data_IF_703750789520
#
_entry.id   IF_703750789520
#
_cell.length_a   1.000
_cell.length_b   1.000
_cell.length_c   1.000
_cell.angle_alpha   90.00
_cell.angle_beta   90.00
_cell.angle_gamma   90.00
#
_symmetry.space_group_name_H-M   'P 1'
#
loop_
_entity.id
_entity.type
_entity.pdbx_description
1 polymer ?
#
# COMPACT_ATOMS: atom_id res chain seq x y z
N UNK A 1 -21.76 -10.28 -1.54
CA UNK A 1 -21.28 -9.96 -0.66
C UNK A 1 -22.86 -10.17 0.45
N UNK A 2 -22.92 -10.89 1.15
CA UNK A 2 -24.34 -10.66 1.96
C UNK A 2 -23.87 -10.22 3.36
N UNK A 3 -24.69 -9.17 3.47
CA UNK A 3 -24.49 -7.90 4.89
C UNK A 3 -25.65 -8.57 5.33
N UNK A 4 -25.37 -8.61 6.72
CA UNK A 4 -26.51 -8.80 7.69
C UNK A 4 -26.46 -6.68 7.39
N UNK A 5 -28.04 -6.10 6.96
CA UNK A 5 -28.19 -5.00 6.79
C UNK A 5 -28.54 -4.20 8.01
N UNK A 6 -28.25 -5.26 9.42
CA UNK A 6 -28.40 -4.12 10.97
C UNK A 6 -27.34 -4.07 11.22
N UNK A 7 -27.26 -2.28 11.31
CA UNK A 7 -26.21 -1.45 11.67
C UNK A 7 -26.09 -1.43 13.48
N UNK A 8 -24.83 -2.09 14.01
CA UNK A 8 -24.98 -2.24 15.36
C UNK A 8 -23.78 -1.40 15.87
N UNK A 9 -24.24 -1.27 17.33
CA UNK A 9 -23.07 -0.60 18.01
C UNK A 9 -21.63 -1.85 18.26
N UNK A 10 -20.61 -1.71 18.26
CA UNK A 10 -19.79 -1.98 18.40
C UNK A 10 -18.82 -1.49 19.62
N UNK A 11 -18.47 -1.87 20.65
CA UNK A 11 -17.13 -1.62 21.78
C UNK A 11 -16.24 -1.06 21.02
N UNK A 12 -15.03 -0.17 20.91
CA UNK A 12 -14.09 0.17 20.34
C UNK A 12 -12.82 -0.77 21.05
N UNK A 13 -12.85 -1.29 22.00
CA UNK A 13 -11.74 -2.18 22.38
C UNK A 13 -12.14 -3.75 21.93
N UNK A 14 -13.12 -3.69 20.98
CA UNK A 14 -13.96 -4.92 20.76
C UNK A 14 -13.04 -5.11 18.86
N UNK A 15 -12.95 -4.10 18.43
CA UNK A 15 -12.60 -3.57 17.15
C UNK A 15 -10.69 -3.76 17.35
N UNK A 16 -10.62 -4.52 15.85
CA UNK A 16 -9.17 -5.12 16.11
C UNK A 16 -8.89 -4.30 14.73
N UNK A 17 -8.04 -3.71 14.20
CA UNK A 17 -7.07 -2.70 12.76
C UNK A 17 -7.00 -4.20 11.87
N UNK A 18 -7.48 -3.66 10.63
CA UNK A 18 -7.06 -4.67 9.62
C UNK A 18 -5.61 -5.20 9.19
N UNK A 19 -5.44 -6.52 9.98
CA UNK A 19 -3.73 -7.15 9.28
C UNK A 19 -3.06 -6.69 8.19
N UNK A 20 -3.62 -6.19 7.22
CA UNK A 20 -3.44 -6.21 6.11
C UNK A 20 -3.81 -4.71 5.22
N UNK A 21 -3.62 -3.57 6.27
CA UNK A 21 -3.63 -2.25 5.76
C UNK A 21 -2.36 -2.11 5.42
N UNK A 22 -1.70 -1.51 4.62
CA UNK A 22 -0.15 -0.96 4.33
C UNK A 22 -0.41 0.33 4.45
N UNK A 23 -1.01 0.89 4.99
CA UNK A 23 -1.08 2.92 4.98
C UNK A 23 -0.65 3.16 6.46
N UNK A 24 0.64 3.15 6.55
CA UNK A 24 1.54 3.24 7.97
C UNK A 24 1.32 5.07 7.95
N UNK A 25 1.03 5.88 7.27
CA UNK A 25 1.47 7.35 7.44
C UNK A 25 -0.19 7.35 7.09
N UNK A 26 -0.96 8.44 8.25
CA UNK A 26 -2.05 9.43 8.16
C UNK A 26 -1.97 10.58 8.53
N UNK A 27 -2.02 11.15 7.59
CA UNK A 27 -2.10 12.82 8.10
C UNK A 27 -2.91 12.97 9.38
N UNK A 28 -2.02 13.77 10.10
CA UNK A 28 -2.60 13.57 11.39
C UNK A 28 -3.60 14.85 11.75
N UNK A 29 -3.44 15.88 10.75
CA UNK A 29 -4.13 17.17 10.47
C UNK A 29 -5.43 16.49 9.63
N UNK A 30 -5.73 15.96 8.80
CA UNK A 30 -6.87 15.15 8.32
C UNK A 30 -7.60 14.41 9.07
N UNK A 31 -7.07 13.34 10.34
CA UNK A 31 -7.37 12.94 11.08
C UNK A 31 -8.22 13.75 11.99
N UNK A 32 -7.43 14.63 12.36
CA UNK A 32 -7.64 15.24 14.15
C UNK A 32 -9.35 16.11 13.65
N UNK A 33 -8.84 16.49 12.04
CA UNK A 33 -10.57 17.53 11.74
C UNK A 33 -11.27 16.24 11.37
N UNK A 34 -11.51 15.27 11.28
CA UNK A 34 -12.08 13.87 10.91
C UNK A 34 -12.62 13.73 12.59
N UNK A 35 -11.96 13.79 13.47
CA UNK A 35 -12.04 13.55 14.80
C UNK A 35 -13.14 14.76 15.33
N UNK A 36 -12.83 15.40 15.59
CA UNK A 36 -13.97 16.96 15.49
C UNK A 36 -15.08 16.64 14.55
N UNK A 37 -14.97 16.59 13.41
CA UNK A 37 -16.67 15.51 13.01
C UNK A 37 -17.51 15.27 13.81
N UNK A 38 -16.51 13.65 13.49
CA UNK A 38 -17.06 12.54 14.59
C UNK A 38 -17.86 13.01 16.15
N UNK A 39 -17.01 13.95 16.35
CA UNK A 39 -17.51 14.41 18.06
C UNK A 39 -18.29 15.29 17.90
N UNK A 40 -18.73 15.99 16.68
CA UNK A 40 -19.98 16.84 16.70
C UNK A 40 -21.23 16.19 16.15
N UNK A 41 -20.50 15.03 15.27
CA UNK A 41 -22.02 14.83 14.64
C UNK A 41 -22.50 13.12 14.51
N UNK A 42 -21.44 12.44 14.85
CA UNK A 42 -20.86 11.08 15.28
C UNK A 42 -20.71 10.14 13.84
N UNK A 43 -20.54 9.37 13.98
CA UNK A 43 -20.33 8.34 12.47
C UNK A 43 -21.26 8.23 11.87
N UNK A 44 -21.61 9.30 10.21
CA UNK A 44 -22.53 9.22 9.99
C UNK A 44 -22.52 7.51 8.44
N UNK A 45 -21.78 7.28 8.21
CA UNK A 45 -21.26 6.06 7.58
C UNK A 45 -20.61 5.15 8.24
N UNK A 46 -21.54 4.08 8.67
CA UNK A 46 -21.33 2.63 9.98
C UNK A 46 -19.68 1.99 9.42
N UNK A 47 -18.80 1.48 10.05
CA UNK A 47 -17.59 0.94 9.74
C UNK A 47 -18.58 -0.78 9.26
N UNK A 48 -17.42 -1.12 8.07
CA UNK A 48 -17.49 -2.83 7.98
C UNK A 48 -16.63 -3.44 8.71
N UNK A 49 -17.54 -4.38 9.52
CA UNK A 49 -16.42 -5.56 10.51
C UNK A 49 -16.46 -6.91 9.92
N UNK A 50 -15.70 -7.79 10.12
CA UNK A 50 -16.16 -9.02 10.15
C UNK A 50 -15.51 -9.63 11.57
N UNK A 51 -16.35 -10.66 11.97
CA UNK A 51 -16.18 -11.09 13.31
C UNK A 51 -14.70 -12.27 12.80
N UNK A 52 -13.64 -12.00 14.14
CA UNK A 52 -12.78 -13.37 14.17
C UNK A 52 -12.72 -13.24 15.73
N UNK A 53 -12.95 -14.36 15.96
CA UNK A 53 -13.32 -15.26 17.41
C UNK A 53 -14.46 -14.32 18.01
N UNK A 54 -13.52 -13.65 18.98
CA UNK A 54 -14.53 -13.13 20.26
C UNK A 54 -14.67 -11.52 19.89
N UNK A 55 -13.66 -11.22 18.88
CA UNK A 55 -13.66 -9.67 18.28
C UNK A 55 -13.72 -9.46 16.75
N UNK A 56 -13.50 -8.11 16.94
CA UNK A 56 -14.12 -7.40 15.24
C UNK A 56 -12.66 -6.99 14.53
N UNK A 57 -12.72 -7.68 13.44
CA UNK A 57 -11.58 -6.81 12.52
C UNK A 57 -12.27 -6.15 11.53
N UNK A 58 -11.47 -4.88 11.30
CA UNK A 58 -11.95 -3.76 10.27
C UNK A 58 -11.41 -4.46 9.37
N UNK A 59 -12.70 -4.15 7.76
CA UNK A 59 -12.14 -4.57 6.79
C UNK A 59 -12.47 -2.93 6.04
N UNK A 60 -13.88 -1.92 6.40
CA UNK A 60 -13.38 -0.80 5.86
C UNK A 60 -13.95 0.14 6.52
N UNK A 61 -13.16 1.19 6.90
CA UNK A 61 -13.38 2.27 7.38
C UNK A 61 -12.51 2.60 8.94
N UNK A 62 -11.15 2.22 8.38
CA UNK A 62 -10.02 2.67 9.60
C UNK A 62 -9.71 3.90 9.93
N UNK A 63 -9.41 4.73 9.07
CA UNK A 63 -9.66 5.79 9.37
C UNK A 63 -11.18 6.87 9.98
N UNK A 64 -12.40 6.20 10.40
CA UNK A 64 -13.34 6.45 11.04
C UNK A 64 -13.34 5.99 12.45
N UNK A 65 -12.64 4.72 12.38
CA UNK A 65 -12.26 3.91 13.41
C UNK A 65 -11.26 4.94 14.38
N UNK A 66 -10.20 5.29 13.83
CA UNK A 66 -9.26 5.86 14.20
C UNK A 66 -9.31 7.23 14.92
N UNK A 67 -10.47 7.95 14.16
CA UNK A 67 -10.81 9.69 14.41
C UNK A 67 -11.59 9.33 15.49
N UNK A 68 -12.94 7.77 15.81
CA UNK A 68 -13.46 7.35 16.65
C UNK A 68 -13.04 7.43 18.30
N UNK A 69 -11.35 6.86 17.70
CA UNK A 69 -10.17 6.81 19.08
C UNK A 69 -10.24 7.92 19.79
N UNK A 70 -9.59 8.68 18.84
CA UNK A 70 -9.23 10.02 18.88
C UNK A 70 -10.81 10.85 19.93
N UNK A 71 -11.73 11.41 19.09
CA UNK A 71 -12.90 11.60 19.26
C UNK A 71 -13.24 11.20 21.08
N UNK A 72 -12.63 9.89 21.47
CA UNK A 72 -12.97 9.73 22.67
C UNK A 72 -14.54 8.72 22.79
N UNK A 73 -14.55 8.70 21.61
CA UNK A 73 -15.92 7.27 21.60
C UNK A 73 -16.10 5.85 22.05
N UNK A 74 -16.98 5.63 23.15
CA UNK A 74 -16.85 3.78 23.29
C UNK A 74 -17.25 2.76 22.62
N UNK A 75 -18.25 3.35 21.56
CA UNK A 75 -18.17 2.15 20.89
C UNK A 75 -18.90 3.29 19.28
N UNK A 76 -18.82 2.13 18.12
CA UNK A 76 -19.00 2.57 16.74
C UNK A 76 -19.99 2.28 15.83
N UNK A 77 -20.68 2.64 14.88
CA UNK A 77 -21.73 2.03 14.24
C UNK A 77 -21.27 1.18 12.98
N UNK A 78 -21.42 -0.06 12.97
CA UNK A 78 -20.86 -0.70 12.58
C UNK A 78 -21.84 -2.29 11.66
N UNK A 79 -21.25 -2.56 10.25
CA UNK A 79 -21.90 -3.60 9.73
C UNK A 79 -21.24 -4.54 10.08
N UNK A 80 -21.75 -5.91 9.91
CA UNK A 80 -20.74 -7.22 10.25
C UNK A 80 -20.91 -7.77 8.92
N UNK A 81 -20.09 -8.02 8.25
CA UNK A 81 -19.97 -8.78 7.10
C UNK A 81 -19.54 -9.90 7.29
N UNK A 82 -20.41 -10.73 6.84
CA UNK A 82 -20.22 -12.70 6.73
C UNK A 82 -18.94 -13.11 5.75
N UNK A 83 -17.34 -12.82 5.86
CA UNK A 83 -16.89 -13.00 4.95
C UNK A 83 -15.82 -14.24 5.63
N UNK A 84 -15.60 -15.18 4.87
CA UNK A 84 -14.38 -15.40 5.20
C UNK A 84 -12.86 -14.82 5.21
N UNK A 85 -11.49 -15.61 5.65
CA UNK A 85 -10.44 -14.80 5.53
C UNK A 85 -10.38 -14.28 4.23
N UNK A 86 -10.21 -15.00 3.42
CA UNK A 86 -10.17 -14.99 1.97
C UNK A 86 -10.75 -13.59 1.14
N UNK A 87 -12.01 -13.79 1.57
CA UNK A 87 -13.02 -12.86 0.80
C UNK A 87 -12.44 -11.38 1.62
N UNK A 88 -12.10 -11.39 2.92
CA UNK A 88 -11.88 -9.90 3.42
C UNK A 88 -10.68 -9.71 2.87
N UNK A 89 -9.35 -10.21 2.28
CA UNK A 89 -8.52 -10.12 2.10
C UNK A 89 -8.97 -9.49 0.68
N UNK A 90 -10.03 -9.86 -0.49
CA UNK A 90 -10.05 -9.17 -1.23
C UNK A 90 -10.56 -8.19 -1.47
N UNK A 91 -11.67 -8.19 -0.01
CA UNK A 91 -11.98 -6.60 -0.30
C UNK A 91 -11.54 -5.55 0.17
N UNK A 92 -10.38 -5.55 1.04
CA UNK A 92 -9.42 -5.02 1.40
C UNK A 92 -8.47 -4.00 0.51
N UNK A 93 -8.26 -5.35 -0.45
CA UNK A 93 -7.02 -4.74 -1.53
C UNK A 93 -7.86 -4.40 -2.46
N UNK A 94 -9.44 -4.72 -2.87
CA UNK A 94 -10.21 -4.08 -4.14
C UNK A 94 -10.39 -2.49 -3.54
N UNK A 95 -10.70 -2.37 -2.49
CA UNK A 95 -10.83 -1.16 -2.00
C UNK A 95 -9.79 -0.30 -1.50
N UNK A 96 -8.55 -0.76 -1.23
CA UNK A 96 -6.93 0.08 -1.41
C UNK A 96 -6.86 0.51 -3.08
N UNK A 97 -7.09 -0.39 -4.03
CA UNK A 97 -6.16 -0.45 -5.37
C UNK A 97 -7.39 0.49 -6.14
N UNK A 98 -8.64 0.59 -5.83
CA UNK A 98 -9.53 1.42 -6.03
C UNK A 98 -9.55 3.29 -6.19
N UNK A 99 -8.72 3.26 -4.59
CA UNK A 99 -8.52 4.57 -4.19
C UNK A 99 -7.53 5.36 -5.32
N UNK A 100 -8.02 6.20 -6.17
CA UNK A 100 -7.00 6.77 -7.24
C UNK A 100 -6.02 7.80 -6.76
N UNK A 101 -5.69 8.02 -5.41
CA UNK A 101 -4.32 8.56 -4.39
C UNK A 101 -3.35 7.33 -4.14
N UNK A 102 -3.27 6.03 -4.74
CA UNK A 102 -2.11 5.80 -3.64
C UNK A 102 -0.97 5.98 -4.50
N UNK A 103 0.47 6.84 -3.70
CA UNK A 103 1.50 6.41 -4.77
C UNK A 103 2.16 4.89 -5.47
N UNK A 104 2.50 5.19 -6.38
CA UNK A 104 2.44 4.06 -6.77
C UNK A 104 3.97 2.84 -5.83
N UNK A 105 4.71 3.22 -5.13
CA UNK A 105 5.51 2.65 -4.18
C UNK A 105 4.50 1.95 -3.00
N UNK A 106 3.57 2.70 -2.76
CA UNK A 106 2.78 2.10 -1.81
C UNK A 106 2.04 1.08 -2.27
N UNK A 107 1.20 1.45 -3.27
CA UNK A 107 0.63 0.57 -3.92
C UNK A 107 1.67 -0.95 -4.32
N UNK A 108 2.77 -1.21 -5.39
CA UNK A 108 3.54 -2.08 -5.44
C UNK A 108 3.75 -2.67 -3.51
N UNK A 109 4.16 -2.18 -2.05
CA UNK A 109 4.12 -2.90 -1.37
C UNK A 109 2.87 -3.15 -0.61
N UNK A 110 1.58 -3.03 -0.97
CA UNK A 110 0.57 -3.64 -0.75
C UNK A 110 0.17 -5.19 -1.68
N UNK A 111 1.07 -4.91 -3.23
CA UNK A 111 1.11 -5.95 -3.92
C UNK A 111 1.77 -6.97 -3.42
N UNK A 112 3.34 -6.52 -2.83
CA UNK A 112 4.20 -7.46 -2.46
C UNK A 112 3.49 -8.13 -1.19
N UNK A 113 3.08 -7.67 -0.56
CA UNK A 113 2.36 -8.05 1.13
C UNK A 113 1.34 -8.95 0.34
N UNK A 114 0.52 -8.95 -0.53
CA UNK A 114 -0.43 -9.68 -0.62
C UNK A 114 0.11 -10.99 -1.00
N UNK A 115 1.42 -11.35 -2.43
CA UNK A 115 1.33 -11.94 -3.00
C UNK A 115 2.59 -13.35 -2.04
N UNK A 116 3.17 -12.68 -1.14
CA UNK A 116 4.37 -13.11 0.15
C UNK A 116 3.31 -14.11 1.08
N UNK A 117 1.67 -13.33 1.14
CA UNK A 117 0.86 -14.62 2.08
C UNK A 117 0.48 -15.74 1.45
N UNK A 118 0.67 -16.07 0.09
CA UNK A 118 1.05 -17.21 -0.65
C UNK A 118 -0.30 -17.43 -1.10
N UNK A 119 -1.31 -16.82 -1.30
CA UNK A 119 -2.68 -17.21 -1.34
C UNK A 119 -3.22 -17.39 -3.03
N UNK A 120 -2.59 -16.54 -3.31
CA UNK A 120 -2.45 -16.67 -5.18
C UNK A 120 -1.59 -16.23 -5.88
N UNK A 121 -1.14 -16.83 -7.07
CA UNK A 121 0.28 -16.69 -7.65
C UNK A 121 -0.11 -15.29 -8.79
N UNK A 122 1.11 -14.94 -9.26
CA UNK A 122 1.11 -13.41 -9.63
C UNK A 122 -0.07 -13.63 -10.93
N UNK A 123 -0.47 -14.15 -11.64
CA UNK A 123 -1.61 -14.29 -12.43
C UNK A 123 -2.35 -14.22 -12.50
N UNK A 124 -3.03 -15.14 -11.35
CA UNK A 124 -4.01 -15.29 -10.32
C UNK A 124 -4.12 -13.76 -10.37
N UNK A 125 -3.65 -13.14 -9.14
CA UNK A 125 -3.61 -11.77 -8.74
C UNK A 125 -3.85 -10.53 -10.30
N UNK A 126 -2.60 -10.22 -11.08
CA UNK A 126 -2.96 -9.83 -12.26
C UNK A 126 -4.42 -9.28 -12.74
N UNK A 127 -4.98 -10.75 -12.95
CA UNK A 127 -5.88 -11.37 -14.02
C UNK A 127 -7.28 -10.33 -12.78
N UNK A 128 -7.45 -10.49 -11.58
CA UNK A 128 -8.10 -9.83 -10.52
C UNK A 128 -8.08 -8.69 -10.52
N UNK A 129 -6.97 -8.15 -10.66
CA UNK A 129 -6.70 -6.12 -10.80
C UNK A 129 -7.17 -5.87 -12.18
N UNK A 130 -7.29 -7.27 -13.22
CA UNK A 130 -7.60 -6.49 -14.44
C UNK A 130 -6.67 -6.04 -15.36
N UNK A 131 -5.22 -6.02 -14.98
CA UNK A 131 -3.96 -5.74 -15.51
C UNK A 131 -2.95 -6.85 -16.16
N UNK A 132 -2.21 -6.15 -17.27
CA UNK A 132 -1.36 -7.73 -17.97
C UNK A 132 -0.16 -7.93 -16.14
N UNK A 133 -0.15 -9.17 -16.48
CA UNK A 133 1.26 -9.66 -15.11
C UNK A 133 2.77 -8.64 -15.47
N UNK A 134 2.85 -8.33 -16.87
CA UNK A 134 4.16 -7.47 -16.90
C UNK A 134 3.77 -6.23 -16.30
N UNK A 135 2.82 -5.41 -16.31
CA UNK A 135 2.68 -4.14 -15.64
C UNK A 135 2.52 -4.50 -13.93
N UNK A 136 2.17 -5.83 -13.01
CA UNK A 136 1.61 -5.78 -12.01
C UNK A 136 3.50 -6.55 -11.78
N UNK A 137 4.38 -7.25 -12.37
CA UNK A 137 5.86 -7.30 -12.41
C UNK A 137 6.90 -5.91 -12.33
N UNK A 138 6.34 -4.93 -12.90
CA UNK A 138 7.19 -4.09 -13.06
C UNK A 138 6.80 -2.93 -12.06
N UNK A 139 5.53 -2.88 -11.82
CA UNK A 139 5.19 -2.27 -10.34
C UNK A 139 6.32 -2.94 -9.08
N UNK A 140 6.08 -3.74 -8.98
CA UNK A 140 6.67 -4.63 -7.72
C UNK A 140 8.19 -4.51 -8.78
N UNK A 141 8.89 -4.30 -9.18
CA UNK A 141 10.50 -4.21 -9.56
C UNK A 141 10.88 -2.23 -8.87
N UNK A 142 9.65 -1.64 -9.02
CA UNK A 142 9.73 -0.39 -8.10
C UNK A 142 10.80 -0.63 -6.54
N UNK A 143 10.12 -1.25 -6.03
CA UNK A 143 10.72 -1.57 -4.58
C UNK A 143 11.87 -2.31 -4.29
N UNK A 144 12.75 -2.30 -5.36
CA UNK A 144 13.67 -2.92 -5.58
C UNK A 144 15.31 -1.87 -6.04
N UNK A 145 14.62 -0.89 -6.33
CA UNK A 145 15.28 0.41 -7.21
C UNK A 145 15.90 1.17 -5.77
N UNK A 146 17.11 1.64 -6.08
CA UNK A 146 17.87 2.74 -5.21
C UNK A 146 16.44 3.54 -4.41
N UNK A 147 16.69 3.61 -3.03
CA UNK A 147 16.09 4.08 -1.74
C UNK A 147 15.69 5.92 -2.54
N UNK A 148 16.73 6.25 -3.15
CA UNK A 148 16.70 7.65 -3.25
C UNK A 148 15.95 7.98 -4.22
N UNK A 149 15.86 7.06 -5.74
CA UNK A 149 14.78 6.75 -6.74
C UNK A 149 13.64 6.75 -5.98
N UNK A 150 13.59 5.72 -5.06
CA UNK A 150 11.93 5.42 -4.53
C UNK A 150 11.05 6.54 -3.88
N UNK A 151 12.26 7.29 -3.27
CA UNK A 151 12.20 8.63 -1.66
C UNK A 151 11.48 9.47 -2.90
N UNK A 152 12.14 9.72 -4.17
CA UNK A 152 12.09 10.98 -5.06
C UNK A 152 10.76 10.49 -6.32
N UNK A 153 10.12 9.20 -6.28
CA UNK A 153 8.90 8.70 -6.76
C UNK A 153 7.49 8.84 -5.92
N UNK A 154 7.96 9.33 -4.64
CA UNK A 154 7.11 9.25 -3.15
C UNK A 154 7.04 10.30 -3.05
N UNK A 155 7.74 11.40 -3.05
CA UNK A 155 7.76 13.16 -3.07
C UNK A 155 7.57 13.63 -4.71
N UNK A 156 6.63 12.68 -5.57
CA UNK A 156 6.00 13.39 -6.33
C UNK A 156 7.56 13.73 -7.82
N UNK A 157 8.44 13.74 -7.62
CA UNK A 157 9.77 14.63 -7.85
C UNK A 157 9.54 14.14 -9.41
N UNK A 158 9.69 12.31 -9.92
CA UNK A 158 9.58 11.75 -10.51
C UNK A 158 8.03 11.05 -11.06
N UNK A 159 8.16 10.90 -12.06
CA UNK A 159 6.48 9.77 -12.33
C UNK A 159 7.12 8.41 -12.62
N UNK A 160 6.56 7.56 -12.05
CA UNK A 160 5.96 6.07 -12.35
C UNK A 160 6.56 5.60 -13.68
N UNK A 161 6.78 6.65 -14.67
CA UNK A 161 7.29 6.19 -16.20
C UNK A 161 8.79 6.31 -16.21
N UNK A 162 9.53 7.81 -15.86
CA UNK A 162 10.52 8.19 -14.95
C UNK A 162 11.17 6.36 -14.49
N UNK A 163 10.41 6.11 -13.90
CA UNK A 163 11.67 5.12 -12.78
C UNK A 163 10.94 4.17 -13.60
N UNK A 164 10.11 3.58 -14.45
CA UNK A 164 10.11 2.35 -15.72
C UNK A 164 11.48 2.81 -16.26
N UNK A 165 11.67 3.84 -16.73
CA UNK A 165 12.52 4.25 -17.82
C UNK A 165 14.40 3.59 -16.92
N UNK A 166 14.86 4.30 -15.47
CA UNK A 166 15.56 4.10 -15.41
C UNK A 166 16.16 2.76 -14.39
N UNK A 167 14.70 1.99 -14.44
CA UNK A 167 14.74 0.31 -14.35
C UNK A 167 15.47 -0.30 -15.72
N UNK A 168 15.69 0.19 -16.71
CA UNK A 168 16.63 -0.30 -17.85
C UNK A 168 17.60 -0.11 -17.90
N UNK A 169 18.50 0.32 -16.99
CA UNK A 169 19.90 0.89 -16.63
C UNK A 169 20.42 -0.55 -15.14
N UNK A 170 21.52 -1.11 -15.44
CA UNK A 170 21.22 -2.01 -14.57
C UNK A 170 22.34 -1.61 -13.14
N UNK A 171 23.29 -0.67 -13.48
CA UNK A 171 23.71 -0.21 -12.31
C UNK A 171 23.12 0.30 -11.23
N UNK A 172 23.16 0.34 -10.45
CA UNK A 172 22.39 1.26 -9.22
C UNK A 172 22.95 2.45 -8.83
N UNK A 173 23.51 2.67 -9.15
CA UNK A 173 24.98 4.05 -9.60
C UNK A 173 24.08 4.69 -10.37
N UNK A 174 23.92 4.23 -11.72
CA UNK A 174 23.59 5.10 -12.68
C UNK A 174 22.20 5.36 -12.67
N UNK A 175 21.24 4.63 -12.16
CA UNK A 175 19.76 4.88 -11.56
C UNK A 175 19.54 5.84 -11.11
N UNK A 176 20.79 6.11 -9.81
CA UNK A 176 20.88 7.44 -9.09
C UNK A 176 21.29 8.64 -9.78
N UNK A 177 22.16 8.68 -10.44
CA UNK A 177 23.39 9.56 -11.41
C UNK A 177 21.99 9.98 -12.55
N UNK A 178 21.12 9.44 -13.27
CA UNK A 178 20.48 9.67 -14.26
C UNK A 178 18.63 10.22 -13.19
N UNK A 179 18.67 9.87 -12.10
CA UNK A 179 17.74 10.31 -11.31
C UNK A 179 18.12 12.07 -10.85
N UNK A 180 19.32 12.36 -10.89
CA UNK A 180 19.91 14.04 -10.49
C UNK A 180 19.07 14.23 -11.68
N UNK A 181 19.72 13.72 -12.83
CA UNK A 181 20.15 14.52 -13.95
C UNK A 181 18.43 14.93 -14.23
N UNK A 182 17.01 13.86 -13.89
CA UNK A 182 15.99 14.25 -14.17
C UNK A 182 15.79 15.37 -13.48
N UNK A 183 15.94 15.36 -11.78
CA UNK A 183 15.16 16.66 -11.67
C UNK A 183 16.01 17.67 -11.84
N UNK A 184 17.41 17.79 -11.98
CA UNK A 184 17.96 18.61 -12.39
C UNK A 184 17.70 19.49 -13.91
N UNK A 185 17.85 19.08 -14.32
CA UNK A 185 17.63 19.51 -16.12
C UNK A 185 15.46 19.36 -16.24
N UNK A 186 15.01 19.13 -15.36
CA UNK A 186 13.52 19.09 -15.62
C UNK A 186 13.08 17.58 -16.32
N UNK A 187 13.81 16.64 -17.01
CA UNK A 187 13.81 15.84 -18.58
C UNK A 187 12.66 15.41 -18.46
N UNK A 188 11.97 15.26 -19.88
CA UNK A 188 10.71 14.19 -19.83
C UNK A 188 10.87 12.74 -19.90
N UNK A 189 10.00 11.90 -20.12
CA UNK A 189 10.52 10.55 -20.28
C UNK A 189 11.08 10.39 -21.63
N UNK A 190 11.14 11.33 -22.78
CA UNK A 190 11.02 10.59 -24.25
C UNK A 190 12.58 11.72 -24.13
N UNK A 191 12.87 12.64 -23.61
CA UNK A 191 14.18 13.23 -23.10
C UNK A 191 15.06 12.16 -22.49
N UNK A 192 14.65 11.41 -21.26
CA UNK A 192 15.13 10.81 -20.50
C UNK A 192 15.68 9.21 -21.31
N UNK A 193 14.98 8.76 -22.16
CA UNK A 193 14.74 7.59 -22.98
C UNK A 193 16.11 8.12 -24.45
N UNK A 194 15.83 9.38 -24.62
CA UNK A 194 16.95 9.44 -25.59
C UNK A 194 18.34 9.38 -25.42
N UNK A 195 18.54 10.37 -24.00
CA UNK A 195 19.87 10.62 -23.52
C UNK A 195 20.42 9.09 -22.98
N UNK A 196 19.60 8.49 -22.18
CA UNK A 196 19.65 7.08 -21.89
C UNK A 196 20.61 6.36 -23.22
N UNK A 197 19.54 6.26 -24.45
CA UNK A 197 19.94 5.22 -25.67
C UNK A 197 21.20 6.14 -26.20
N UNK A 198 21.79 7.54 -25.86
CA UNK A 198 23.14 7.63 -26.70
C UNK A 198 24.37 7.25 -25.71
N UNK A 199 23.81 7.31 -24.22
CA UNK A 199 25.17 6.35 -23.19
C UNK A 199 24.80 5.18 -23.70
N UNK A 200 24.00 4.57 -23.31
CA UNK A 200 24.04 3.17 -22.98
C UNK A 200 23.21 2.13 -24.95
N UNK A 201 23.28 2.69 -25.82
CA UNK A 201 22.75 2.49 -26.68
C UNK A 201 20.93 1.92 -26.83
N UNK A 202 20.48 1.16 -27.53
CA UNK A 202 19.44 0.95 -27.68
C UNK A 202 18.87 0.01 -25.96
N UNK A 203 18.31 -0.39 -25.22
CA UNK A 203 18.31 -0.47 -24.42
C UNK A 203 16.66 -1.51 -24.51
N UNK A 204 16.32 -1.92 -25.68
CA UNK A 204 15.23 -2.60 -25.66
C UNK A 204 15.05 -4.04 -25.74
N UNK A 205 16.64 -4.48 -25.36
CA UNK A 205 16.86 -6.06 -25.26
C UNK A 205 15.94 -6.03 -23.67
N UNK A 206 14.77 -7.22 -23.56
CA UNK A 206 14.66 -7.75 -22.78
C UNK A 206 15.51 -7.71 -21.37
N UNK A 207 15.02 -6.81 -20.58
CA UNK A 207 15.42 -7.23 -19.17
C UNK A 207 14.45 -7.61 -18.20
N UNK A 208 14.71 -9.03 -18.32
CA UNK A 208 14.34 -10.60 -17.50
C UNK A 208 15.21 -9.90 -15.76
N UNK A 209 15.09 -9.37 -15.11
CA UNK A 209 15.38 -9.56 -13.86
C UNK A 209 14.25 -10.49 -13.30
N UNK A 210 14.81 -11.72 -12.62
CA UNK A 210 14.94 -12.71 -12.05
C UNK A 210 14.16 -12.25 -10.38
N UNK A 211 13.27 -11.92 -10.53
CA UNK A 211 12.90 -11.51 -8.58
C UNK A 211 13.47 -12.34 -7.79
N UNK A 212 13.16 -14.00 -8.35
CA UNK A 212 14.32 -14.74 -7.34
C UNK A 212 14.89 -14.62 -6.73
N UNK A 213 16.36 -14.52 -7.53
CA UNK A 213 17.60 -14.14 -7.39
C UNK A 213 17.80 -13.35 -6.95
N UNK A 214 16.98 -12.06 -6.60
CA UNK A 214 16.75 -11.16 -5.89
C UNK A 214 17.02 -11.01 -4.10
N UNK A 215 15.83 -11.95 -4.04
CA UNK A 215 15.07 -12.36 -2.65
C UNK A 215 16.42 -13.49 -1.87
N UNK A 216 17.25 -13.60 -2.91
CA UNK A 216 18.50 -14.59 -1.81
C UNK A 216 19.62 -13.90 -1.48
N UNK A 217 20.29 -12.41 -2.55
CA UNK A 217 21.04 -11.11 -1.98
C UNK A 217 20.77 -10.18 -0.89
N UNK A 218 19.46 -10.28 -0.36
CA UNK A 218 18.50 -8.79 0.20
C UNK A 218 18.46 -9.58 1.59
N UNK A 219 19.69 -9.79 2.41
CA UNK A 219 19.18 -10.53 4.42
C UNK A 219 18.96 -9.33 4.71
N UNK A 220 18.99 -7.77 4.21
CA UNK A 220 18.75 -6.90 5.05
C UNK A 220 17.80 -5.75 4.65
N UNK A 221 16.70 -6.67 4.27
CA UNK A 221 15.35 -5.69 4.39
C UNK A 221 14.71 -6.21 5.76
N UNK A 222 14.88 -4.94 7.13
CA UNK A 222 14.98 -5.41 8.44
C UNK A 222 13.62 -4.04 7.93
N UNK A 223 12.32 -5.24 7.67
CA UNK A 223 10.80 -4.63 7.98
C UNK A 223 10.92 -4.90 9.23
N UNK A 224 10.62 -3.25 10.10
CA UNK A 224 10.53 -3.77 11.62
C UNK A 224 9.07 -4.54 11.84
N UNK A 225 9.55 -5.92 12.73
CA UNK A 225 8.30 -6.25 13.14
C UNK A 225 7.68 -5.55 14.18
N UNK A 226 6.14 -5.42 14.12
CA UNK A 226 5.81 -4.23 14.92
C UNK A 226 5.80 -5.43 16.43
N UNK A 227 6.32 -5.11 17.56
CA UNK A 227 6.17 -5.90 18.83
C UNK A 227 4.64 -5.37 19.13
N UNK A 228 3.99 -6.48 19.61
CA UNK A 228 2.73 -6.15 20.70
C UNK A 228 3.05 -4.90 21.65
N UNK A 229 2.18 -3.76 21.59
CA UNK A 229 2.28 -3.41 22.64
C UNK A 229 1.92 -4.07 23.97
N UNK A 230 2.19 -3.71 24.85
CA UNK A 230 1.99 -4.45 26.19
C UNK A 230 1.18 -4.16 26.76
N UNK A 231 0.08 -4.40 27.17
CA UNK A 231 -1.02 -3.46 28.17
C UNK A 231 -0.17 -2.77 29.36
N UNK A 232 0.16 -1.16 29.40
CA UNK A 232 -0.04 -0.88 30.21
C UNK A 232 -0.29 -1.28 31.71
N UNK A 233 0.53 -1.59 32.32
CA UNK A 233 0.20 -2.29 33.98
C UNK A 233 -0.13 -1.02 35.13
N UNK A 234 -1.82 -0.08 34.93
CA UNK A 234 -1.70 0.45 36.32
C UNK A 234 -1.54 -0.14 37.85
N UNK A 235 -0.78 0.29 38.46
CA UNK A 235 -0.72 0.52 39.26
C UNK A 235 -1.16 1.43 39.97
#
# INVERSE_FOLDING_TARGET
MNFDANVLNVAVEDIIPNRFQPRLVFDDASLKDLAESIKAHGIIQPLVLRRLGEKYEIIAGERRYRAAMLAGLSSVPAVIAKIDDKSAQEVAISENVQRKELNPIEEAKSYQALLNEGFMTKEVFAKKLGIPVSVLEAKLKLLYMPQEVQDALLAGKISERHAKTLMKIKESSDQVKWLHEIIDKRLNVKELENEIAKEYGDLNTSFNIDIDKLKSTSTDINVPLIQPINPVSNT
#
